data_IF_928696592833
#
_entry.id   IF_928696592833
#
_cell.length_a   1.000
_cell.length_b   1.000
_cell.length_c   1.000
_cell.angle_alpha   90.00
_cell.angle_beta   90.00
_cell.angle_gamma   90.00
#
_symmetry.space_group_name_H-M   'P 1'
#
loop_
_entity.id
_entity.type
_entity.pdbx_description
1 polymer ?
#
# COMPACT_ATOMS: atom_id res chain seq x y z
N UNK A 1 66.69 -36.66 25.72
CA UNK A 1 65.23 -36.77 25.55
C UNK A 1 64.38 -36.03 24.37
N UNK A 2 64.23 -36.71 23.38
CA UNK A 2 63.30 -35.95 22.71
C UNK A 2 63.95 -34.82 21.82
N UNK A 3 64.12 -34.47 20.73
CA UNK A 3 63.68 -34.92 19.04
C UNK A 3 62.34 -34.43 19.06
N UNK A 4 62.06 -33.30 17.98
CA UNK A 4 61.62 -33.74 16.63
C UNK A 4 61.54 -32.30 15.65
N UNK A 5 62.24 -31.64 14.67
CA UNK A 5 62.26 -30.37 13.55
C UNK A 5 61.36 -30.05 13.11
N UNK A 6 61.01 -29.42 12.29
CA UNK A 6 60.16 -28.96 10.62
C UNK A 6 58.44 -29.01 11.15
N UNK A 7 57.58 -28.39 10.29
CA UNK A 7 58.01 -27.76 9.12
C UNK A 7 56.76 -26.42 8.55
N UNK A 8 57.24 -25.82 7.96
CA UNK A 8 56.54 -24.81 7.17
C UNK A 8 55.09 -24.81 6.69
N UNK A 9 54.00 -24.99 7.06
CA UNK A 9 52.21 -24.76 5.98
C UNK A 9 52.17 -23.89 5.84
N UNK A 10 52.16 -23.33 5.13
CA UNK A 10 51.44 -21.96 3.97
C UNK A 10 50.21 -22.31 3.21
N UNK A 11 48.90 -22.14 3.85
CA UNK A 11 47.73 -22.36 3.07
C UNK A 11 46.55 -22.21 3.75
N UNK A 12 46.15 -21.66 3.11
CA UNK A 12 44.82 -20.81 2.79
C UNK A 12 43.81 -19.89 4.20
N UNK A 13 44.07 -18.76 3.79
CA UNK A 13 42.94 -17.83 3.63
C UNK A 13 42.00 -18.17 2.74
N UNK A 14 40.76 -18.60 3.10
CA UNK A 14 39.81 -18.71 2.44
C UNK A 14 38.62 -17.75 3.19
N UNK A 15 38.86 -16.80 2.89
CA UNK A 15 37.49 -15.04 3.18
C UNK A 15 36.87 -15.63 2.17
N UNK A 16 35.92 -16.12 3.26
CA UNK A 16 34.37 -15.80 2.37
C UNK A 16 33.89 -14.10 2.58
N UNK A 17 34.84 -13.62 1.79
CA UNK A 17 34.30 -12.52 0.97
C UNK A 17 32.82 -12.95 0.45
N UNK A 18 31.65 -12.93 1.50
CA UNK A 18 30.81 -12.60 1.15
C UNK A 18 30.52 -11.51 0.06
N UNK A 19 30.57 -11.19 -1.27
CA UNK A 19 30.12 -10.48 -1.84
C UNK A 19 28.61 -9.79 -1.28
N UNK A 20 29.30 -8.80 -0.67
CA UNK A 20 28.24 -7.95 -0.38
C UNK A 20 27.73 -6.94 -1.49
N UNK A 21 26.93 -7.60 -2.28
CA UNK A 21 26.69 -7.02 -3.50
C UNK A 21 25.63 -5.43 -2.92
N UNK A 22 26.48 -4.42 -3.28
CA UNK A 22 25.69 -3.36 -3.25
C UNK A 22 24.42 -3.58 -3.68
N UNK A 23 23.46 -3.36 -2.33
CA UNK A 23 21.71 -3.53 -2.55
C UNK A 23 21.60 -1.81 -3.29
N UNK A 24 20.57 -2.25 -4.68
CA UNK A 24 20.86 -1.30 -5.34
C UNK A 24 19.54 -0.12 -4.78
N UNK A 25 19.49 0.80 -5.61
CA UNK A 25 18.14 1.57 -4.71
C UNK A 25 17.13 1.19 -5.14
N UNK A 26 15.96 1.13 -4.25
CA UNK A 26 14.51 0.51 -4.61
C UNK A 26 14.28 1.24 -5.81
N UNK A 27 13.24 0.79 -6.74
CA UNK A 27 12.64 1.44 -7.54
C UNK A 27 11.60 1.25 -7.56
N UNK A 28 10.02 2.25 -7.82
CA UNK A 28 8.63 1.78 -8.24
C UNK A 28 8.41 2.92 -9.42
N UNK A 29 7.40 1.55 -9.98
CA UNK A 29 6.44 2.08 -11.27
C UNK A 29 5.25 2.73 -10.76
N UNK A 30 5.47 4.28 -10.46
CA UNK A 30 3.86 4.36 -10.09
C UNK A 30 2.75 4.82 -11.32
N UNK A 31 2.05 3.90 -11.23
CA UNK A 31 0.87 3.94 -12.30
C UNK A 31 -0.02 4.65 -12.53
N UNK A 32 -0.98 4.79 -13.69
CA UNK A 32 -1.53 6.05 -14.01
C UNK A 32 -3.35 5.58 -12.76
N UNK A 33 -3.76 6.19 -12.04
CA UNK A 33 -5.07 6.09 -11.65
C UNK A 33 -5.95 6.72 -13.14
N UNK A 34 -7.15 5.63 -13.62
CA UNK A 34 -8.17 6.23 -14.27
C UNK A 34 -9.57 6.80 -13.98
N UNK A 35 -9.80 6.48 -12.71
CA UNK A 35 -10.91 7.09 -11.66
C UNK A 35 -9.94 7.83 -10.35
N UNK A 36 -10.66 8.54 -10.05
CA UNK A 36 -10.68 9.64 -8.88
C UNK A 36 -10.75 8.59 -7.66
N UNK A 37 -9.53 8.59 -6.64
CA UNK A 37 -8.76 8.21 -5.43
C UNK A 37 -9.54 8.86 -4.43
N UNK A 38 -10.55 7.98 -3.30
CA UNK A 38 -11.16 8.09 -2.44
C UNK A 38 -10.24 8.43 -1.15
N UNK A 39 -9.49 9.58 -0.60
CA UNK A 39 -8.69 9.67 0.49
C UNK A 39 -9.50 9.57 1.74
N UNK A 40 -9.89 8.19 2.36
CA UNK A 40 -10.31 7.81 3.58
C UNK A 40 -9.10 6.28 4.10
N UNK A 41 -8.76 5.94 3.62
CA UNK A 41 -7.42 5.17 4.42
C UNK A 41 -7.97 3.70 3.90
N UNK A 42 -9.05 3.22 3.41
CA UNK A 42 -9.34 2.08 3.31
C UNK A 42 -8.86 1.39 1.96
N UNK A 43 -8.30 2.07 0.97
CA UNK A 43 -7.48 1.09 -0.11
C UNK A 43 -8.45 0.56 -0.92
N UNK A 44 -9.67 0.93 -0.95
CA UNK A 44 -11.02 -0.19 -1.28
C UNK A 44 -11.11 0.23 -2.88
N UNK A 45 -10.55 1.29 -3.44
CA UNK A 45 -10.51 1.57 -5.15
C UNK A 45 -9.92 0.35 -5.91
N UNK A 46 -10.60 -0.17 -6.97
CA UNK A 46 -9.36 -1.04 -7.93
C UNK A 46 -8.50 -1.05 -8.31
N UNK A 47 -7.84 0.70 -8.28
CA UNK A 47 -6.69 1.01 -8.33
C UNK A 47 -5.67 0.96 -7.29
N UNK A 48 -5.65 1.05 -6.45
CA UNK A 48 -5.38 0.61 -5.21
C UNK A 48 -5.17 -1.12 -5.06
N UNK A 49 -6.36 -2.09 -5.82
CA UNK A 49 -5.90 -3.62 -5.31
C UNK A 49 -4.99 -3.84 -6.48
N UNK A 50 -4.75 -3.36 -7.34
CA UNK A 50 -3.86 -3.40 -9.00
C UNK A 50 -2.58 -2.75 -8.44
N UNK A 51 -2.51 -1.76 -7.53
CA UNK A 51 -1.22 -1.03 -7.59
C UNK A 51 -0.35 -2.29 -6.87
N UNK A 52 0.84 -2.13 -7.14
CA UNK A 52 1.97 -3.19 -6.87
C UNK A 52 2.52 -2.90 -5.21
N UNK A 53 2.52 -3.37 -4.47
CA UNK A 53 3.28 -2.68 -3.09
C UNK A 53 4.75 -2.69 -3.32
N UNK A 54 5.86 -2.19 -2.92
CA UNK A 54 6.85 -1.84 -2.52
C UNK A 54 7.35 -3.04 -1.72
N UNK A 55 8.89 -3.18 -2.16
CA UNK A 55 9.14 -4.01 -0.57
C UNK A 55 8.93 -3.68 0.15
N UNK A 56 9.29 -4.45 1.69
CA UNK A 56 8.94 -4.49 2.88
C UNK A 56 10.31 -3.84 3.61
N UNK A 57 9.49 -2.68 4.59
CA UNK A 57 10.44 -1.96 5.06
C UNK A 57 11.49 -2.36 6.09
N UNK A 58 13.00 -2.12 5.84
CA UNK A 58 13.71 -2.23 6.42
C UNK A 58 14.32 -1.58 7.69
N UNK A 59 15.19 -2.19 8.72
CA UNK A 59 15.72 -1.14 9.19
C UNK A 59 16.99 0.11 8.54
N UNK A 60 16.40 1.24 8.83
CA UNK A 60 17.27 2.17 8.10
C UNK A 60 18.58 1.82 7.93
N UNK A 61 19.14 2.13 8.80
CA UNK A 61 20.80 2.08 8.73
C UNK A 61 21.45 0.91 8.16
N UNK A 62 21.05 0.18 8.70
CA UNK A 62 21.92 -1.43 7.62
C UNK A 62 21.29 -2.26 6.91
N UNK A 63 19.62 -2.47 6.77
CA UNK A 63 19.16 -2.59 6.15
C UNK A 63 18.64 -4.42 6.61
N UNK A 64 18.78 -4.42 8.00
CA UNK A 64 18.30 -5.68 7.93
C UNK A 64 16.76 -5.81 8.43
N UNK A 65 15.99 -6.86 8.44
CA UNK A 65 14.88 -7.41 8.45
C UNK A 65 14.13 -6.50 9.89
N UNK A 66 13.12 -5.98 10.32
CA UNK A 66 12.34 -5.10 10.88
C UNK A 66 11.40 -6.09 11.33
N UNK A 67 10.95 -6.03 12.74
CA UNK A 67 10.02 -7.12 13.36
C UNK A 67 8.62 -6.76 12.99
N UNK A 68 7.96 -5.29 12.15
CA UNK A 68 6.79 -5.29 11.72
C UNK A 68 6.89 -4.65 10.35
N UNK A 69 5.99 -5.19 9.76
CA UNK A 69 6.18 -4.90 8.51
C UNK A 69 5.40 -3.40 8.07
N UNK A 70 6.18 -3.27 7.21
CA UNK A 70 5.71 -1.78 6.52
C UNK A 70 5.91 -2.09 5.27
N UNK A 71 5.08 -1.66 4.43
CA UNK A 71 4.88 -1.40 2.77
C UNK A 71 4.05 -0.24 2.62
N UNK A 72 4.36 0.38 0.88
CA UNK A 72 3.59 1.24 0.44
C UNK A 72 3.08 0.59 -0.58
N UNK A 73 2.45 1.58 -0.92
CA UNK A 73 1.72 1.13 -2.15
C UNK A 73 1.61 3.20 -3.05
N UNK A 74 1.71 3.23 -4.47
CA UNK A 74 1.75 4.70 -4.81
C UNK A 74 1.01 4.32 -6.20
N UNK A 75 0.17 5.56 -6.67
CA UNK A 75 -0.69 5.98 -7.98
C UNK A 75 -0.23 7.38 -7.69
N UNK A 76 -0.95 8.06 -9.62
CA UNK A 76 -0.53 8.88 -9.52
C UNK A 76 -2.27 9.54 -10.29
N UNK A 77 -2.80 10.55 -11.13
CA UNK A 77 -2.97 10.96 -11.98
C UNK A 77 -2.90 12.81 -12.59
N UNK A 78 -3.38 13.31 -13.33
CA UNK A 78 -2.92 14.77 -13.79
C UNK A 78 -2.99 15.63 -12.70
N UNK A 79 -3.36 15.73 -11.93
CA UNK A 79 -3.10 16.37 -10.47
C UNK A 79 -2.91 16.22 -9.29
N UNK A 80 -2.83 14.77 -8.77
CA UNK A 80 -2.29 13.94 -7.72
C UNK A 80 -1.44 13.04 -7.66
N UNK A 81 0.51 13.13 -6.73
CA UNK A 81 0.50 12.01 -6.61
C UNK A 81 -0.06 11.13 -5.35
N UNK A 82 -0.09 10.22 -5.16
CA UNK A 82 -0.86 9.04 -3.95
C UNK A 82 -0.15 8.49 -3.69
N UNK A 83 -0.23 8.34 -2.07
CA UNK A 83 0.87 7.48 -1.35
C UNK A 83 -0.06 6.79 -0.28
N UNK A 84 0.33 5.32 -0.15
CA UNK A 84 -0.28 4.87 0.97
C UNK A 84 0.40 4.20 2.02
N UNK A 85 0.79 3.60 3.27
CA UNK A 85 1.10 2.95 3.71
C UNK A 85 0.17 2.30 4.41
N UNK A 86 0.69 0.60 4.50
CA UNK A 86 -0.11 -0.16 5.67
C UNK A 86 1.06 -0.76 6.41
N UNK A 87 0.64 -0.15 7.54
CA UNK A 87 1.76 -0.55 9.13
C UNK A 87 0.99 -1.97 9.67
N UNK A 88 1.40 -2.98 9.84
CA UNK A 88 1.17 -3.99 10.90
C UNK A 88 1.64 -3.27 12.00
N UNK A 89 0.67 -3.77 13.35
CA UNK A 89 1.17 -2.84 14.73
C UNK A 89 -0.19 -3.33 15.44
N UNK A 90 0.68 -4.32 16.45
CA UNK A 90 -0.64 -4.89 17.50
C UNK A 90 -0.74 -3.86 18.48
N UNK A 91 -0.37 -2.57 18.78
CA UNK A 91 -0.99 -1.34 19.31
C UNK A 91 -0.60 0.04 19.24
N UNK A 92 -1.65 0.46 18.00
CA UNK A 92 -1.55 1.61 17.05
C UNK A 92 -1.82 2.81 18.16
N UNK A 93 -1.47 3.92 18.15
CA UNK A 93 -1.31 5.08 19.14
C UNK A 93 -1.04 6.31 18.68
N UNK A 94 -1.36 7.35 19.34
CA UNK A 94 -1.24 8.47 18.70
C UNK A 94 -2.24 9.69 19.87
N UNK A 95 -1.30 11.16 19.98
CA UNK A 95 -2.23 11.65 20.53
C UNK A 95 -1.75 13.17 20.58
N UNK A 96 -0.88 13.44 19.39
CA UNK A 96 -0.82 14.71 18.64
C UNK A 96 -1.84 14.54 17.68
N UNK A 97 -2.54 16.25 17.65
CA UNK A 97 -3.73 16.78 17.16
C UNK A 97 -3.23 17.79 16.30
N UNK A 98 -2.56 18.67 16.71
CA UNK A 98 -2.49 19.84 15.87
C UNK A 98 -1.67 19.37 14.55
N UNK A 99 -2.04 20.53 13.61
CA UNK A 99 -0.95 20.81 12.23
C UNK A 99 -0.04 20.72 13.21
N UNK A 100 1.50 20.62 12.74
CA UNK A 100 3.16 20.74 12.67
C UNK A 100 3.25 20.10 14.41
N UNK A 101 2.93 19.47 14.60
CA UNK A 101 3.01 19.12 16.15
C UNK A 101 4.01 17.81 15.48
N UNK A 102 5.41 17.98 16.52
CA UNK A 102 6.67 16.96 16.29
C UNK A 102 6.19 15.75 16.07
N UNK A 103 5.58 15.22 15.09
CA UNK A 103 4.82 13.31 14.97
C UNK A 103 5.60 12.48 15.24
N UNK A 104 7.25 12.86 15.00
CA UNK A 104 8.33 11.90 15.53
C UNK A 104 8.21 11.50 16.62
N UNK A 105 7.85 12.16 17.52
CA UNK A 105 7.85 11.91 18.96
C UNK A 105 6.55 10.75 19.63
N UNK A 106 5.79 10.28 18.86
CA UNK A 106 4.50 9.11 18.59
C UNK A 106 4.81 7.91 17.11
N UNK A 107 3.62 7.17 16.83
CA UNK A 107 4.07 7.12 15.63
C UNK A 107 3.66 7.57 14.41
N UNK A 108 4.19 7.36 13.59
CA UNK A 108 4.24 8.20 12.14
C UNK A 108 4.65 7.56 11.02
N UNK A 109 4.06 7.64 9.66
CA UNK A 109 4.61 7.71 8.50
C UNK A 109 5.05 8.82 8.07
N UNK A 110 6.44 8.80 7.57
CA UNK A 110 7.10 10.05 6.78
C UNK A 110 7.42 9.70 5.33
N UNK A 111 7.03 10.70 4.91
CA UNK A 111 7.53 10.87 3.32
C UNK A 111 8.57 11.90 2.75
N UNK A 112 9.41 11.63 2.21
CA UNK A 112 10.83 13.18 1.75
C UNK A 112 10.24 12.59 -0.19
N UNK A 113 10.54 13.68 -0.32
CA UNK A 113 10.15 14.19 -1.76
C UNK A 113 11.46 14.91 -2.57
N UNK A 114 12.38 14.29 -3.22
CA UNK A 114 12.84 15.05 -3.98
C UNK A 114 12.93 15.26 -5.64
N UNK A 115 12.02 15.75 -6.60
CA UNK A 115 11.77 15.61 -7.35
C UNK A 115 13.25 15.55 -8.41
N UNK A 116 13.87 16.19 -8.29
CA UNK A 116 15.46 16.19 -9.53
C UNK A 116 15.89 15.80 -8.86
N UNK A 117 16.34 15.06 -7.57
CA UNK A 117 16.89 14.44 -7.18
C UNK A 117 19.01 14.95 -6.44
N UNK A 118 18.46 16.75 -6.92
CA UNK A 118 19.61 17.59 -6.33
C UNK A 118 19.95 17.57 -4.52
N UNK A 119 19.03 16.97 -4.16
CA UNK A 119 19.07 16.97 -2.82
C UNK A 119 19.08 18.42 -1.90
N UNK A 120 18.50 19.35 -2.77
CA UNK A 120 17.83 20.56 -2.51
C UNK A 120 16.64 20.90 -2.08
N UNK A 121 15.82 21.28 -1.13
CA UNK A 121 14.32 21.36 -1.17
C UNK A 121 13.50 20.87 -0.88
N UNK A 122 14.01 19.77 -0.32
CA UNK A 122 13.28 18.55 -0.59
C UNK A 122 12.14 18.35 0.52
N UNK A 123 10.73 18.15 -0.12
CA UNK A 123 9.69 17.98 1.45
C UNK A 123 9.91 16.52 2.38
N UNK A 124 9.85 16.91 3.23
CA UNK A 124 9.50 16.11 4.41
C UNK A 124 7.95 16.31 4.83
N UNK A 125 7.21 15.00 4.85
CA UNK A 125 5.18 14.89 5.02
C UNK A 125 5.38 14.04 5.87
N UNK A 126 4.40 13.84 7.16
CA UNK A 126 4.25 13.09 8.05
C UNK A 126 2.70 13.18 8.49
N UNK A 127 2.24 11.94 8.50
CA UNK A 127 0.99 11.76 9.24
C UNK A 127 1.07 10.83 9.99
N UNK A 128 0.29 11.11 11.13
CA UNK A 128 -0.06 9.90 12.69
C UNK A 128 -1.25 9.40 12.36
N UNK A 129 -1.51 8.13 12.80
CA UNK A 129 -2.64 7.51 13.26
C UNK A 129 -4.19 8.38 13.20
N UNK A 130 -3.85 9.35 13.63
CA UNK A 130 -5.12 10.30 14.13
C UNK A 130 -5.03 11.13 12.64
N UNK A 131 -4.29 11.02 11.72
CA UNK A 131 -4.82 12.10 10.21
C UNK A 131 -4.05 12.97 10.48
N UNK A 132 -3.12 13.25 11.84
CA UNK A 132 -2.79 14.43 11.92
C UNK A 132 -1.78 14.80 10.82
N UNK A 133 -1.37 15.80 10.16
CA UNK A 133 -0.56 16.48 9.22
C UNK A 133 0.87 16.88 9.89
N UNK A 134 2.15 16.84 9.26
CA UNK A 134 2.97 17.97 9.26
C UNK A 134 3.60 18.11 8.63
N UNK A 135 4.33 19.54 7.79
CA UNK A 135 4.92 19.14 6.85
C UNK A 135 6.34 19.92 7.13
N UNK A 136 7.32 19.66 6.36
CA UNK A 136 8.29 20.64 6.34
C UNK A 136 9.05 20.87 4.85
N UNK A 137 9.89 21.86 4.59
CA UNK A 137 10.65 22.41 3.44
C UNK A 137 12.26 22.16 4.26
N UNK A 138 13.00 21.03 3.35
CA UNK A 138 14.69 21.03 3.84
C UNK A 138 14.89 21.73 2.70
N UNK A 139 16.00 22.66 3.27
CA UNK A 139 16.82 23.24 2.36
C UNK A 139 18.03 22.19 1.84
N UNK A 140 18.40 21.20 2.88
CA UNK A 140 19.55 20.57 1.76
C UNK A 140 19.32 19.31 3.38
N UNK A 141 20.09 18.16 3.28
CA UNK A 141 20.30 17.57 4.35
C UNK A 141 21.02 18.37 5.92
N UNK A 142 20.61 17.12 6.96
CA UNK A 142 21.32 18.39 7.63
C UNK A 142 22.92 18.17 7.71
N UNK A 143 23.46 16.73 7.58
CA UNK A 143 24.92 16.69 7.75
C UNK A 143 25.28 17.66 6.21
N UNK A 144 24.77 18.35 5.36
CA UNK A 144 25.32 19.24 4.91
C UNK A 144 24.88 21.18 5.26
N UNK A 145 25.07 20.69 6.78
CA UNK A 145 24.17 22.17 7.41
C UNK A 145 23.10 23.01 6.98
N UNK A 146 21.92 22.06 6.25
CA UNK A 146 20.61 22.67 5.80
C UNK A 146 19.44 22.50 7.55
N UNK A 147 18.69 23.71 6.70
CA UNK A 147 17.52 23.96 7.77
C UNK A 147 16.45 23.55 7.23
N UNK A 148 15.25 23.05 8.33
CA UNK A 148 14.51 23.09 8.06
C UNK A 148 13.38 23.97 8.15
N UNK A 149 12.44 24.22 7.28
CA UNK A 149 11.50 25.61 7.34
C UNK A 149 9.81 24.58 8.08
N UNK A 150 9.28 24.89 9.20
CA UNK A 150 8.55 24.22 9.85
C UNK A 150 7.23 25.59 9.53
N UNK A 151 7.32 26.68 8.83
CA UNK A 151 6.43 27.46 8.57
C UNK A 151 5.77 27.57 7.30
N UNK A 152 6.84 26.96 6.41
CA UNK A 152 6.12 26.36 5.11
C UNK A 152 5.42 25.23 5.30
N UNK A 153 4.03 25.28 4.25
CA UNK A 153 3.05 24.59 4.28
C UNK A 153 2.71 23.81 2.98
N UNK A 154 2.69 23.04 2.88
CA UNK A 154 1.97 21.63 1.33
C UNK A 154 0.41 22.29 0.84
N UNK A 155 -0.05 23.16 0.57
CA UNK A 155 -1.48 23.52 0.12
C UNK A 155 -2.02 22.00 -0.50
N UNK A 156 -3.35 21.59 0.10
CA UNK A 156 -3.80 20.56 0.01
C UNK A 156 -3.34 19.13 0.04
N UNK A 157 -2.03 19.32 0.98
CA UNK A 157 -1.86 18.15 1.39
C UNK A 157 -3.20 17.26 2.38
N UNK A 158 -3.47 15.73 1.75
CA UNK A 158 -4.87 15.48 3.04
C UNK A 158 -4.50 14.18 2.78
N UNK A 159 -4.85 13.66 4.72
CA UNK A 159 -4.45 11.92 4.34
C UNK A 159 -5.95 11.65 4.86
N UNK A 160 -6.01 10.19 4.70
CA UNK A 160 -7.36 8.97 4.98
C UNK A 160 -6.82 8.17 6.24
N UNK A 161 -7.06 7.74 7.06
CA UNK A 161 -6.65 6.55 7.64
C UNK A 161 -7.56 5.65 8.01
N UNK A 162 -6.92 4.51 8.22
CA UNK A 162 -8.00 3.28 8.44
C UNK A 162 -6.93 2.51 9.73
N UNK A 163 -7.93 2.40 10.87
CA UNK A 163 -7.18 1.69 11.99
C UNK A 163 -8.02 -0.05 11.93
N UNK A 164 -7.47 -0.71 11.74
CA UNK A 164 -7.45 -2.20 11.87
C UNK A 164 -7.79 -2.93 13.45
N UNK A 165 -7.98 -2.28 14.74
CA UNK A 165 -7.93 -1.79 15.50
C UNK A 165 -8.83 -1.23 16.34
N UNK A 166 -8.31 -0.51 17.96
CA UNK A 166 -8.79 0.50 18.78
C UNK A 166 -7.57 1.27 19.21
N UNK A 167 -7.82 2.41 18.47
CA UNK A 167 -6.39 3.76 18.64
C UNK A 167 -6.41 4.13 20.10
N UNK A 168 -5.42 3.88 20.66
CA UNK A 168 -5.03 4.39 21.67
C UNK A 168 -5.42 3.11 23.18
N UNK A 169 -5.25 1.95 22.86
CA UNK A 169 -5.99 0.66 23.77
C UNK A 169 -4.60 -0.02 23.56
N UNK A 170 -4.04 0.34 24.52
CA UNK A 170 -2.84 -0.57 24.99
C UNK A 170 -3.41 -2.09 25.54
N UNK A 171 -4.60 -2.48 25.93
CA UNK A 171 -4.82 -3.55 26.33
C UNK A 171 -5.46 -4.45 25.21
N UNK A 172 -5.77 -4.10 24.10
CA UNK A 172 -5.96 -5.00 23.11
C UNK A 172 -5.11 -5.36 21.60
N UNK A 173 -5.18 -5.66 21.03
CA UNK A 173 -4.23 -6.04 19.65
C UNK A 173 -4.31 -5.28 18.55
N UNK A 174 -4.10 -4.85 17.82
CA UNK A 174 -4.40 -4.42 16.82
C UNK A 174 -3.70 -5.26 15.64
N UNK A 175 -4.04 -4.75 14.61
CA UNK A 175 -3.56 -5.47 13.02
C UNK A 175 -2.80 -4.66 12.40
N UNK A 176 -3.24 -3.38 12.29
CA UNK A 176 -2.89 -2.81 10.99
C UNK A 176 -3.09 -1.26 11.33
N UNK A 177 -2.93 -0.18 10.79
CA UNK A 177 -3.49 1.13 10.10
C UNK A 177 -2.83 1.30 8.92
N UNK A 178 -3.26 1.95 8.26
CA UNK A 178 -3.40 2.52 6.87
C UNK A 178 -3.47 4.14 6.91
N UNK A 179 -2.05 4.68 6.17
CA UNK A 179 -2.27 6.22 6.10
C UNK A 179 -2.47 6.31 4.54
N UNK A 180 -3.53 6.54 4.16
CA UNK A 180 -3.63 6.98 2.57
C UNK A 180 -3.40 8.78 2.47
N UNK A 181 -2.23 9.13 1.16
CA UNK A 181 -2.54 10.93 1.36
C UNK A 181 -3.02 10.83 -0.13
N UNK A 182 -2.85 12.29 -0.77
CA UNK A 182 -2.73 13.06 -1.99
C UNK A 182 -1.65 14.01 -1.71
N UNK A 183 -1.23 14.59 -2.67
CA UNK A 183 0.15 15.23 -2.80
C UNK A 183 -0.50 15.90 -3.82
N UNK A 184 -0.82 17.26 -4.17
CA UNK A 184 -1.03 18.20 -5.61
C UNK A 184 0.18 18.63 -5.98
N UNK A 185 0.32 18.31 -7.32
CA UNK A 185 1.34 18.36 -8.33
C UNK A 185 1.52 19.74 -8.42
N UNK A 186 0.98 20.77 -8.70
CA UNK A 186 1.28 21.99 -8.90
C UNK A 186 1.78 22.80 -7.41
N UNK A 187 1.32 22.60 -6.12
CA UNK A 187 2.42 23.06 -5.12
C UNK A 187 3.77 22.37 -4.35
N UNK A 188 3.93 21.40 -5.85
CA UNK A 188 4.87 20.30 -5.26
C UNK A 188 6.48 21.11 -6.39
N UNK A 189 5.58 21.89 -7.52
CA UNK A 189 6.44 22.54 -8.85
C UNK A 189 7.26 23.48 -8.38
N UNK A 190 7.52 24.09 -6.98
CA UNK A 190 8.34 25.12 -6.65
C UNK A 190 9.36 24.64 -5.93
N UNK A 191 9.60 23.23 -5.95
CA UNK A 191 10.80 22.31 -5.01
C UNK A 191 11.67 22.32 -6.34
N UNK A 192 11.29 22.11 -7.51
CA UNK A 192 12.51 21.59 -8.70
C UNK A 192 11.49 22.43 -9.67
N UNK A 193 11.73 23.28 -10.35
CA UNK A 193 11.32 24.53 -10.94
C UNK A 193 11.70 24.36 -12.38
N UNK A 194 12.50 23.23 -13.15
CA UNK A 194 13.28 22.78 -13.73
C UNK A 194 12.40 21.32 -14.23
N UNK A 195 11.40 20.86 -13.63
CA UNK A 195 10.69 19.61 -13.75
C UNK A 195 9.23 19.69 -14.53
N UNK A 196 8.21 18.68 -14.70
CA UNK A 196 7.58 19.10 -15.25
C UNK A 196 6.52 18.14 -13.74
N UNK A 197 5.09 19.22 -13.51
CA UNK A 197 4.22 18.78 -12.70
C UNK A 197 3.26 19.23 -13.43
N UNK A 198 2.03 18.64 -13.29
CA UNK A 198 2.47 16.96 -13.02
C UNK A 198 3.55 16.14 -14.32
N UNK A 199 4.01 15.26 -13.90
CA UNK A 199 5.29 14.47 -14.69
C UNK A 199 4.86 13.76 -15.78
N UNK A 200 5.76 13.58 -16.63
CA UNK A 200 5.27 13.04 -17.91
C UNK A 200 6.01 11.31 -17.71
N UNK A 201 5.61 10.68 -18.35
CA UNK A 201 6.12 9.07 -18.66
C UNK A 201 6.89 8.99 -19.15
N UNK A 202 7.90 7.77 -18.03
CA UNK A 202 9.13 7.78 -17.98
C UNK A 202 9.85 8.46 -17.13
N UNK A 203 9.26 9.56 -16.81
CA UNK A 203 9.82 10.89 -15.43
C UNK A 203 10.28 10.27 -14.41
N UNK A 204 11.23 10.21 -13.82
CA UNK A 204 11.53 9.72 -12.39
C UNK A 204 11.60 10.83 -11.34
N UNK A 205 11.56 10.72 -10.05
CA UNK A 205 11.75 11.54 -8.92
C UNK A 205 12.59 10.43 -7.99
N UNK A 206 13.21 10.91 -6.95
CA UNK A 206 13.94 11.04 -5.72
C UNK A 206 12.68 10.54 -4.21
N UNK A 207 12.44 9.48 -4.10
CA UNK A 207 11.57 9.97 -3.02
C UNK A 207 11.82 8.53 -2.42
N UNK A 208 11.80 8.66 -0.54
CA UNK A 208 11.79 7.71 -0.23
C UNK A 208 10.33 7.21 1.45
N UNK A 209 9.69 6.49 1.63
CA UNK A 209 9.02 6.28 2.56
C UNK A 209 9.73 5.50 4.29
N UNK A 210 9.14 6.20 5.62
CA UNK A 210 9.82 6.10 6.60
C UNK A 210 8.61 5.63 7.23
N UNK A 211 8.86 4.58 8.71
CA UNK A 211 7.69 4.94 9.86
C UNK A 211 8.55 4.54 10.78
N UNK A 212 8.39 5.74 11.69
CA UNK A 212 9.22 5.65 12.85
C UNK A 212 7.87 5.10 13.72
N UNK A 213 7.62 3.70 14.34
CA UNK A 213 7.31 3.11 15.50
C UNK A 213 7.91 3.63 16.73
N UNK A 214 6.85 4.50 17.21
CA UNK A 214 7.90 5.29 18.41
C UNK A 214 6.44 4.31 19.86
N UNK A 215 7.64 3.75 20.33
CA UNK A 215 7.04 3.10 21.67
C UNK A 215 6.86 3.52 22.81
N UNK A 216 6.60 4.74 22.68
CA UNK A 216 6.77 5.73 24.09
C UNK A 216 8.23 4.86 25.55
N UNK A 217 7.57 5.78 26.25
CA UNK A 217 8.63 5.29 27.48
C UNK A 217 8.49 3.85 27.99
N UNK A 218 6.90 3.08 27.73
CA UNK A 218 6.93 1.79 28.32
C UNK A 218 5.68 1.37 27.37
N UNK A 219 5.36 1.55 26.31
CA UNK A 219 4.00 0.74 25.56
C UNK A 219 4.64 -0.22 24.99
N UNK A 220 5.62 -0.07 24.14
CA UNK A 220 6.31 -1.07 23.24
C UNK A 220 7.83 -0.94 22.52
N UNK A 221 8.62 -1.75 22.09
CA UNK A 221 9.96 -1.40 21.37
C UNK A 221 9.76 -0.61 20.46
N UNK A 222 10.65 0.79 20.34
CA UNK A 222 10.79 1.31 19.18
C UNK A 222 11.62 1.13 17.79
N UNK A 223 10.78 1.19 16.55
CA UNK A 223 11.02 0.67 15.47
C UNK A 223 10.96 1.87 14.49
N UNK A 224 12.50 1.78 13.74
CA UNK A 224 12.43 2.97 12.29
C UNK A 224 12.73 2.21 11.25
N UNK A 225 11.60 2.21 10.26
CA UNK A 225 11.99 1.97 9.27
C UNK A 225 11.98 2.36 7.99
N UNK A 226 12.18 2.13 6.75
CA UNK A 226 12.28 2.73 5.47
C UNK A 226 12.20 1.85 4.23
N UNK A 227 11.64 2.12 3.24
CA UNK A 227 11.46 1.81 2.04
C UNK A 227 12.84 1.71 1.47
N UNK A 228 13.80 2.13 1.32
CA UNK A 228 14.67 2.24 0.65
C UNK A 228 15.89 2.41 2.28
N UNK A 229 16.81 1.50 2.40
CA UNK A 229 17.69 2.26 3.76
C UNK A 229 18.45 3.41 3.35
N UNK A 230 18.67 3.87 4.46
CA UNK A 230 20.08 5.39 4.22
C UNK A 230 21.21 4.71 5.13
N UNK A 231 21.46 5.21 5.79
CA UNK A 231 22.85 5.01 6.69
C UNK A 231 22.40 5.48 8.21
N UNK A 232 23.91 6.10 8.70
CA UNK A 232 24.01 6.76 9.94
C UNK A 232 23.93 8.09 10.07
N UNK A 233 23.30 8.63 8.84
CA UNK A 233 22.83 10.10 8.90
C UNK A 233 21.44 10.16 9.47
N UNK A 234 20.62 9.05 9.19
CA UNK A 234 19.12 9.30 9.80
C UNK A 234 18.21 9.07 8.79
N UNK A 235 17.12 10.03 8.38
CA UNK A 235 16.28 9.45 7.16
C UNK A 235 16.64 11.00 6.18
N UNK A 236 17.18 12.15 6.74
CA UNK A 236 17.44 13.18 5.48
C UNK A 236 19.09 12.56 5.65
N UNK A 237 18.89 11.74 4.48
CA UNK A 237 20.06 11.32 3.37
C UNK A 237 19.21 11.82 1.94
N UNK A 238 18.93 12.47 1.26
CA UNK A 238 18.02 12.59 -0.07
C UNK A 238 19.26 11.61 -1.09
N UNK A 239 20.33 11.57 -1.02
CA UNK A 239 21.45 10.78 -1.87
C UNK A 239 20.83 9.13 -1.56
N UNK A 240 20.38 8.59 -0.62
CA UNK A 240 19.76 7.49 -0.49
C UNK A 240 18.35 7.33 -0.84
N UNK A 241 17.44 8.49 -1.14
CA UNK A 241 15.93 7.78 -1.26
C UNK A 241 16.26 7.30 -2.19
N UNK A 242 14.53 6.23 -2.15
CA UNK A 242 13.98 5.36 -3.78
C UNK A 242 14.27 5.90 -4.70
N UNK A 243 13.65 5.35 -5.75
CA UNK A 243 13.49 5.91 -7.16
C UNK A 243 12.18 5.71 -7.09
N UNK A 244 11.39 6.53 -7.54
CA UNK A 244 9.95 6.63 -8.43
C UNK A 244 9.81 6.89 -10.01
N UNK A 245 9.17 6.12 -10.61
CA UNK A 245 9.12 5.93 -12.46
C UNK A 245 7.73 6.31 -12.74
N UNK A 246 7.34 7.47 -13.16
CA UNK A 246 6.01 7.70 -13.01
C UNK A 246 5.60 7.14 -14.88
N UNK A 247 4.66 6.24 -15.09
CA UNK A 247 4.17 5.60 -16.33
C UNK A 247 2.61 5.78 -16.46
N UNK A 248 2.32 6.73 -18.06
CA UNK A 248 1.14 6.45 -18.07
C UNK A 248 0.62 5.34 -18.55
N UNK A 249 0.92 4.27 -18.40
CA UNK A 249 0.28 2.80 -18.56
C UNK A 249 -0.66 2.85 -17.04
N UNK A 250 -1.88 2.68 -17.33
CA UNK A 250 -3.13 2.84 -16.41
C UNK A 250 -2.44 1.35 -15.53
N UNK A 251 -2.75 1.88 -14.06
CA UNK A 251 -2.90 0.70 -13.22
C UNK A 251 -3.73 -0.21 -13.55
N UNK A 252 -4.60 -0.16 -14.10
CA UNK A 252 -5.77 -1.12 -14.32
C UNK A 252 -5.18 -1.22 -15.74
N UNK A 253 -5.14 -2.26 -17.26
CA UNK A 253 -5.32 -2.36 -18.43
C UNK A 253 -6.25 -2.59 -18.41
N UNK A 254 -6.64 -1.47 -19.68
CA UNK A 254 -7.69 -1.84 -20.52
C UNK A 254 -8.30 -3.46 -21.14
N UNK A 255 -7.11 -3.71 -20.91
CA UNK A 255 -6.94 -5.00 -21.86
C UNK A 255 -6.89 -6.34 -20.85
N UNK A 256 -7.20 -5.90 -19.57
CA UNK A 256 -7.73 -7.20 -19.07
C UNK A 256 -9.13 -7.58 -19.63
N UNK A 257 -9.38 -7.88 -20.28
CA UNK A 257 -11.03 -8.02 -20.75
C UNK A 257 -11.17 -9.20 -19.21
N UNK A 258 -11.79 -7.97 -18.39
CA UNK A 258 -13.45 -7.99 -17.78
C UNK A 258 -14.24 -7.81 -18.64
N UNK A 259 -14.73 -9.30 -18.91
CA UNK A 259 -15.93 -9.13 -19.15
C UNK A 259 -16.88 -7.97 -18.57
N UNK A 260 -16.52 -6.80 -18.43
CA UNK A 260 -17.31 -5.57 -18.24
C UNK A 260 -18.18 -5.62 -19.44
N UNK A 261 -19.03 -6.67 -19.66
CA UNK A 261 -20.74 -5.99 -20.27
C UNK A 261 -20.88 -4.73 -19.28
N UNK A 262 -21.29 -3.67 -20.14
CA UNK A 262 -21.80 -2.65 -20.36
C UNK A 262 -22.71 -2.63 -18.99
N UNK A 263 -22.56 -2.59 -17.55
CA UNK A 263 -23.30 -3.10 -16.86
C UNK A 263 -24.36 -1.38 -16.84
N UNK A 264 -25.31 -1.19 -17.13
CA UNK A 264 -26.48 -0.54 -17.50
C UNK A 264 -26.60 -0.13 -16.08
N UNK A 265 -26.62 1.64 -15.55
CA UNK A 265 -26.30 2.35 -14.53
C UNK A 265 -27.79 1.49 -13.57
N UNK A 266 -26.82 0.81 -12.47
CA UNK A 266 -27.94 0.19 -11.51
C UNK A 266 -27.93 -1.51 -10.97
N UNK A 267 -27.32 -1.74 -11.95
CA UNK A 267 -27.40 -3.53 -11.92
C UNK A 267 -26.53 -4.01 -12.08
N UNK A 268 -25.72 -5.11 -10.83
CA UNK A 268 -24.26 -5.91 -10.84
C UNK A 268 -24.04 -6.13 -9.46
N UNK A 269 -23.18 -7.51 -9.73
CA UNK A 269 -22.51 -7.71 -8.55
C UNK A 269 -21.36 -6.62 -8.34
N UNK A 270 -21.35 -6.24 -7.08
CA UNK A 270 -20.54 -5.22 -6.17
C UNK A 270 -19.23 -5.64 -5.84
N UNK A 271 -19.16 -6.69 -5.32
CA UNK A 271 -18.18 -7.61 -4.94
C UNK A 271 -18.51 -8.46 -4.15
N UNK A 272 -17.25 -9.27 -2.99
CA UNK A 272 -17.40 -10.12 -2.47
C UNK A 272 -16.58 -10.07 -1.27
N UNK A 273 -16.69 -10.22 -0.17
CA UNK A 273 -15.96 -9.79 1.27
C UNK A 273 -16.40 -11.10 2.22
N UNK A 274 -14.96 -11.94 2.77
CA UNK A 274 -13.89 -11.37 2.48
C UNK A 274 -13.21 -11.91 1.10
N UNK A 275 -12.29 -11.33 0.24
CA UNK A 275 -11.58 -12.04 -1.22
C UNK A 275 -10.33 -12.04 -1.03
N UNK A 276 -9.32 -12.62 -0.67
CA UNK A 276 -9.81 -14.32 -0.79
C UNK A 276 -10.15 -14.85 0.52
N UNK A 277 -10.98 -15.84 0.67
CA UNK A 277 -12.06 -16.58 1.41
C UNK A 277 -11.82 -17.34 2.27
N UNK A 278 -12.21 -18.11 3.20
CA UNK A 278 -12.04 -19.28 3.50
C UNK A 278 -13.23 -19.60 4.78
N UNK A 279 -13.82 -20.67 4.68
CA UNK A 279 -14.67 -21.44 3.44
C UNK A 279 -15.70 -20.20 2.63
N UNK A 280 -16.00 -19.32 3.26
CA UNK A 280 -17.11 -18.41 3.09
C UNK A 280 -17.01 -17.16 2.69
N UNK A 281 -17.41 -16.58 1.75
CA UNK A 281 -17.67 -15.18 1.40
C UNK A 281 -19.32 -14.66 1.07
N UNK A 282 -19.84 -13.30 1.57
CA UNK A 282 -20.27 -12.63 1.45
C UNK A 282 -20.68 -11.68 -0.22
N UNK A 283 -21.54 -12.04 -0.44
CA UNK A 283 -21.40 -11.60 -2.35
C UNK A 283 -22.44 -10.74 -2.02
N UNK A 284 -22.39 -9.43 -2.46
CA UNK A 284 -22.99 -8.34 -2.78
C UNK A 284 -23.75 -7.94 -4.20
N UNK A 285 -24.75 -7.32 -4.16
CA UNK A 285 -25.02 -7.12 -5.75
C UNK A 285 -26.17 -6.13 -5.48
N UNK A 286 -25.88 -5.16 -6.79
CA UNK A 286 -27.58 -4.41 -6.71
C UNK A 286 -28.77 -4.32 -7.50
N UNK A 287 -29.45 -4.20 -7.84
CA UNK A 287 -30.65 -4.49 -8.81
C UNK A 287 -31.92 -2.93 -8.56
N UNK A 288 -31.94 -2.68 -10.00
CA UNK A 288 -32.44 -1.30 -10.40
C UNK A 288 -34.06 -1.36 -9.88
N UNK A 289 -34.63 -2.80 -10.23
CA UNK A 289 -36.07 -3.31 -10.12
C UNK A 289 -36.20 -4.52 -9.29
N UNK A 290 -37.69 -4.55 -8.51
CA UNK A 290 -38.01 -6.12 -8.49
C UNK A 290 -37.74 -6.70 -9.29
N UNK A 291 -37.25 -8.31 -9.58
CA UNK A 291 -37.33 -8.89 -10.50
C UNK A 291 -36.77 -10.58 -10.33
N UNK A 292 -36.65 -11.61 -11.42
CA UNK A 292 -36.71 -12.70 -11.21
C UNK A 292 -34.79 -12.45 -11.47
N UNK A 293 -34.23 -13.11 -10.53
CA UNK A 293 -32.71 -13.25 -9.76
C UNK A 293 -32.41 -14.58 -10.35
N UNK A 294 -31.20 -14.82 -10.90
CA UNK A 294 -30.60 -16.36 -10.98
C UNK A 294 -28.94 -15.84 -10.80
N UNK A 295 -28.12 -16.50 -9.36
CA UNK A 295 -27.18 -16.13 -8.83
C UNK A 295 -26.64 -17.28 -8.67
N UNK A 296 -25.48 -17.96 -9.93
CA UNK A 296 -25.15 -19.17 -10.01
C UNK A 296 -23.54 -19.36 -9.48
N UNK A 297 -22.81 -19.89 -9.02
CA UNK A 297 -21.28 -20.24 -9.09
C UNK A 297 -20.60 -21.00 -10.24
N UNK A 298 -19.80 -20.66 -10.30
CA UNK A 298 -18.91 -21.77 -11.40
C UNK A 298 -17.23 -21.80 -11.05
N UNK A 299 -16.82 -22.65 -11.58
CA UNK A 299 -15.25 -22.95 -11.35
C UNK A 299 -14.66 -22.07 -12.73
N UNK A 300 -13.61 -22.47 -12.97
CA UNK A 300 -12.38 -21.87 -14.06
C UNK A 300 -12.99 -22.34 -15.08
N UNK A 301 -13.33 -23.52 -15.02
CA UNK A 301 -13.48 -24.68 -16.41
C UNK A 301 -15.23 -24.44 -16.90
N UNK A 302 -16.19 -23.34 -16.45
CA UNK A 302 -17.11 -23.45 -16.78
C UNK A 302 -18.40 -24.32 -16.02
N UNK A 303 -17.30 -25.11 -15.02
CA UNK A 303 -18.75 -25.89 -14.59
C UNK A 303 -19.48 -25.23 -13.65
N UNK A 304 -20.73 -25.88 -13.58
CA UNK A 304 -21.36 -24.69 -12.41
C UNK A 304 -21.42 -25.98 -11.04
N UNK A 305 -21.46 -25.05 -10.27
CA UNK A 305 -20.95 -25.69 -9.04
C UNK A 305 -22.05 -25.32 -7.91
N UNK A 306 -22.99 -24.70 -7.82
CA UNK A 306 -24.24 -24.58 -7.01
C UNK A 306 -24.68 -22.95 -7.69
N UNK A 307 -26.22 -23.17 -7.57
CA UNK A 307 -27.29 -22.11 -7.46
C UNK A 307 -27.51 -21.54 -5.81
N UNK A 308 -26.98 -20.26 -5.96
CA UNK A 308 -27.66 -19.29 -4.48
C UNK A 308 -28.78 -18.91 -4.68
N UNK A 309 -28.97 -18.20 -5.64
CA UNK A 309 -30.60 -17.93 -6.21
C UNK A 309 -31.22 -18.31 -7.01
N UNK A 310 -32.52 -18.59 -7.01
CA UNK A 310 -33.09 -18.95 -8.64
C UNK A 310 -35.24 -18.49 -8.11
N UNK A 311 -34.92 -16.99 -8.07
CA UNK A 311 -36.38 -16.43 -7.65
C UNK A 311 -36.36 -14.95 -7.54
N UNK A 312 -37.27 -14.52 -7.10
CA UNK A 312 -37.62 -12.63 -7.32
C UNK A 312 -36.92 -12.45 -6.06
N UNK A 313 -36.18 -11.37 -6.18
CA UNK A 313 -35.51 -9.97 -5.55
C UNK A 313 -35.99 -8.76 -5.30
N UNK A 314 -36.22 -8.24 -4.37
CA UNK A 314 -35.88 -6.39 -4.32
C UNK A 314 -35.17 -5.63 -4.84
N UNK A 315 -35.57 -4.96 -5.46
CA UNK A 315 -34.56 -3.51 -5.80
C UNK A 315 -34.05 -3.12 -4.37
N UNK A 316 -32.84 -2.50 -5.00
CA UNK A 316 -31.29 -2.32 -3.78
C UNK A 316 -30.65 -3.10 -3.55
N UNK A 317 -29.87 -3.23 -2.53
CA UNK A 317 -28.73 -3.84 -2.42
C UNK A 317 -29.40 -5.16 -1.56
N UNK A 318 -28.61 -6.12 -2.19
CA UNK A 318 -28.75 -7.43 -1.82
C UNK A 318 -27.82 -8.09 -1.67
N UNK A 319 -27.31 -9.17 -0.54
CA UNK A 319 -26.44 -9.80 -0.05
C UNK A 319 -26.77 -10.80 0.10
N UNK A 320 -25.87 -12.16 -0.22
CA UNK A 320 -25.75 -13.40 0.18
C UNK A 320 -24.79 -14.40 0.34
N UNK A 321 -24.44 -15.48 0.94
CA UNK A 321 -23.32 -15.76 1.46
C UNK A 321 -23.09 -17.19 0.52
N UNK A 322 -21.92 -17.30 0.33
CA UNK A 322 -21.77 -18.61 -0.35
C UNK A 322 -20.60 -19.06 0.97
N UNK A 323 -20.91 -20.96 1.53
CA UNK A 323 -19.95 -21.12 1.61
C UNK A 323 -18.54 -22.09 1.40
N UNK A 324 -18.54 -22.17 0.10
CA UNK A 324 -17.32 -23.09 -0.31
C UNK A 324 -17.97 -24.37 -0.55
N UNK A 325 -18.96 -24.86 -0.92
CA UNK A 325 -19.68 -26.25 -1.16
C UNK A 325 -20.77 -26.18 -2.31
N UNK A 326 -20.33 -27.04 -3.52
CA UNK A 326 -21.68 -27.89 -4.15
C UNK A 326 -23.04 -27.57 -4.13
N UNK A 327 -23.64 -28.07 -4.73
CA UNK A 327 -25.21 -28.93 -5.00
C UNK A 327 -25.46 -30.01 -4.01
N UNK A 328 -24.05 -30.61 -3.77
CA UNK A 328 -24.33 -32.29 -3.05
C UNK A 328 -23.91 -31.49 -1.77
N UNK A 329 -23.47 -30.76 -1.13
CA UNK A 329 -23.13 -29.90 -0.27
C UNK A 329 -21.47 -30.62 0.25
N UNK A 330 -20.79 -30.71 -0.59
CA UNK A 330 -19.34 -31.19 -0.47
C UNK A 330 -18.17 -29.89 -0.69
N UNK A 331 -17.91 -30.13 0.14
CA UNK A 331 -16.49 -28.96 -0.08
C UNK A 331 -15.74 -28.92 -1.45
N UNK A 332 -15.89 -27.74 -1.91
CA UNK A 332 -14.76 -27.48 -3.14
C UNK A 332 -13.62 -27.16 -3.03
N UNK A 333 -12.49 -27.38 -4.11
CA UNK A 333 -11.14 -27.05 -3.56
C UNK A 333 -10.54 -25.25 -3.51
N UNK A 334 -9.98 -25.36 -2.88
CA UNK A 334 -9.30 -23.94 -3.25
C UNK A 334 -8.65 -23.51 -4.81
N UNK A 335 -9.11 -22.05 -5.25
CA UNK A 335 -9.02 -22.04 -6.47
C UNK A 335 -9.70 -20.91 -7.21
N UNK A 336 -10.27 -20.34 -8.13
CA UNK A 336 -10.72 -19.26 -8.44
C UNK A 336 -12.18 -20.05 -8.51
N UNK A 337 -13.69 -18.80 -8.65
CA UNK A 337 -14.68 -19.09 -8.85
C UNK A 337 -14.81 -17.70 -9.30
N UNK A 338 -16.49 -18.32 -9.89
CA UNK A 338 -17.19 -17.02 -10.84
C UNK A 338 -18.26 -17.30 -10.62
N UNK A 339 -19.20 -15.68 -9.97
CA UNK A 339 -20.55 -15.97 -9.44
C UNK A 339 -21.06 -15.38 -10.64
N UNK A 340 -22.03 -15.51 -11.21
CA UNK A 340 -22.70 -15.34 -12.32
C UNK A 340 -24.41 -14.67 -11.79
N UNK A 341 -24.68 -13.31 -11.73
CA UNK A 341 -26.08 -13.07 -11.72
C UNK A 341 -26.49 -12.38 -12.93
N UNK A 342 -27.81 -13.28 -13.09
CA UNK A 342 -28.84 -13.16 -14.18
C UNK A 342 -30.41 -12.10 -13.65
N UNK A 343 -30.54 -11.40 -14.10
CA UNK A 343 -31.72 -10.54 -14.08
C UNK A 343 -32.26 -10.11 -15.49
N UNK A 344 -33.56 -11.23 -15.82
CA UNK A 344 -34.13 -10.80 -17.33
C UNK A 344 -33.12 -11.41 -18.36
N UNK A 345 -32.52 -10.62 -19.18
CA UNK A 345 -31.42 -10.87 -20.12
C UNK A 345 -29.98 -10.06 -19.75
N UNK A 346 -30.29 -9.36 -18.92
CA UNK A 346 -28.80 -8.98 -18.53
C UNK A 346 -28.18 -9.83 -17.72
N UNK A 347 -27.06 -10.40 -17.88
CA UNK A 347 -25.93 -10.85 -16.93
C UNK A 347 -24.90 -9.89 -16.52
N UNK A 348 -24.31 -10.80 -14.68
CA UNK A 348 -23.39 -9.67 -14.25
C UNK A 348 -22.33 -10.59 -13.67
N UNK A 349 -21.30 -10.95 -13.79
CA UNK A 349 -20.15 -11.96 -13.58
C UNK A 349 -18.92 -11.34 -12.46
N UNK A 350 -18.78 -11.88 -10.94
CA UNK A 350 -17.71 -11.64 -10.35
C UNK A 350 -16.64 -12.34 -10.03
N UNK A 351 -15.67 -12.39 -10.21
CA UNK A 351 -14.29 -13.32 -9.70
C UNK A 351 -14.11 -13.40 -8.55
N UNK A 352 -14.00 -14.49 -7.98
CA UNK A 352 -13.69 -14.78 -6.14
C UNK A 352 -12.68 -15.90 -6.06
N UNK A 353 -11.87 -15.28 -4.80
CA UNK A 353 -10.80 -16.51 -4.91
C UNK A 353 -10.77 -17.40 -3.31
N UNK A 354 -10.80 -18.82 -3.39
CA UNK A 354 -11.09 -19.23 -2.18
C UNK A 354 -10.13 -19.94 -2.03
N UNK A 355 -9.89 -20.12 -0.43
CA UNK A 355 -7.94 -20.55 -0.13
C UNK A 355 -8.25 -21.05 1.23
N UNK A 356 -8.43 -22.16 1.32
CA UNK A 356 -8.78 -23.56 2.47
C UNK A 356 -7.02 -23.54 3.00
#
# INVERSE_FOLDING_TARGET
>A
MFRIACAAFLAMMCAFAGNVQAQGINEYVVKKAVSPITIDGRLSEPEWEEAALTERFVYYVNGSATVLSTQGKMLWDDQYLYVAFICEDPDVWATLKNHDDHLWNEEVAEMFIDPDGDGLNYLELQVNPLGTLMDLLMSKAYSDGGKSDFDWNLNGFTAGIFVDGTLNDINDNDIKWVCEVRLPFENMAFSAPAMDFPPKDGDSWRLNLYRYDYGGDDRKDTELSAWNRTDSRGFHAPDKFGRIIFSQEPVISPTKVNDAETVPAGFGISGNYPNPFNPSTRIDFHLPADGSVNLDIYNVLGQHIRSLIDGNCKAGNNSIVWDGRDTSGNSVNSGIYFSNLKVNSQVSSHRMLLMK
#
